data_IF_994709937708
#
_entry.id   IF_994709937708
#
_cell.length_a   1.000
_cell.length_b   1.000
_cell.length_c   1.000
_cell.angle_alpha   90.00
_cell.angle_beta   90.00
_cell.angle_gamma   90.00
#
_symmetry.space_group_name_H-M   'P 1'
#
loop_
_entity.id
_entity.type
_entity.pdbx_description
1 polymer ?
#
# COMPACT_ATOMS: atom_id res chain seq x y z
N UNK A 1 10.49 -4.59 8.26
CA UNK A 1 12.15 -4.01 7.75
C UNK A 1 13.00 -4.45 8.82
N UNK A 2 13.59 -5.58 8.32
CA UNK A 2 14.68 -6.16 9.45
C UNK A 2 15.96 -5.46 9.12
N UNK A 3 16.37 -5.54 7.70
CA UNK A 3 17.69 -5.46 6.81
C UNK A 3 18.06 -3.90 6.73
N UNK A 4 17.05 -2.83 7.39
CA UNK A 4 17.64 -1.62 7.52
C UNK A 4 17.40 -0.87 8.17
N UNK A 5 16.80 -1.63 9.73
CA UNK A 5 17.03 -1.87 10.92
C UNK A 5 18.23 -1.50 11.75
N UNK A 6 19.43 -1.41 11.61
CA UNK A 6 20.28 -1.71 12.53
C UNK A 6 20.96 -2.65 12.54
N UNK A 7 20.44 -3.96 12.32
CA UNK A 7 20.73 -5.41 13.03
C UNK A 7 21.86 -5.52 11.94
N UNK A 8 21.60 -6.10 10.87
CA UNK A 8 22.72 -6.72 10.28
C UNK A 8 23.74 -5.73 9.18
N UNK A 9 23.78 -4.15 9.63
CA UNK A 9 24.67 -3.30 9.09
C UNK A 9 24.41 -1.77 10.60
N UNK A 10 25.35 -1.50 10.63
CA UNK A 10 25.19 -0.16 11.47
C UNK A 10 24.67 0.92 10.76
N UNK A 11 23.52 1.53 11.17
CA UNK A 11 22.93 2.74 10.63
C UNK A 11 23.93 3.87 10.37
N UNK A 12 25.03 4.26 10.59
CA UNK A 12 26.20 4.60 10.42
C UNK A 12 26.89 4.42 9.08
N UNK A 13 26.60 3.30 9.00
CA UNK A 13 27.41 2.41 7.67
C UNK A 13 26.44 2.79 6.36
N UNK A 14 25.52 2.77 6.00
CA UNK A 14 24.21 2.60 5.26
C UNK A 14 24.15 3.87 3.95
N UNK A 15 23.83 3.92 3.15
CA UNK A 15 24.31 4.63 2.02
C UNK A 15 23.31 6.11 2.67
N UNK A 16 24.18 7.28 2.28
CA UNK A 16 22.80 8.60 2.92
C UNK A 16 21.98 8.46 2.14
N UNK A 17 21.57 8.69 1.15
CA UNK A 17 20.56 9.35 0.19
C UNK A 17 18.97 8.38 0.12
N UNK A 18 19.36 7.37 0.20
CA UNK A 18 17.97 6.54 0.59
C UNK A 18 17.95 5.52 1.57
N UNK A 19 19.13 4.70 1.83
CA UNK A 19 18.83 3.80 2.96
C UNK A 19 19.46 4.05 4.20
N UNK A 20 19.43 5.63 4.77
CA UNK A 20 20.21 6.18 5.79
C UNK A 20 18.99 7.45 6.28
N UNK A 21 18.87 8.05 5.13
CA UNK A 21 17.41 8.79 4.66
C UNK A 21 16.26 8.62 4.01
N UNK A 22 15.22 7.97 3.35
CA UNK A 22 14.52 8.68 4.57
C UNK A 22 13.84 7.10 5.57
N UNK A 23 14.71 5.84 4.69
CA UNK A 23 13.85 4.20 5.19
C UNK A 23 14.58 3.90 6.52
N UNK A 24 15.09 4.07 7.15
CA UNK A 24 15.99 4.04 8.80
C UNK A 24 15.02 4.90 9.26
N UNK A 25 14.31 6.38 9.20
CA UNK A 25 13.19 6.47 9.95
C UNK A 25 12.37 6.19 10.02
N UNK A 26 11.65 5.74 8.71
CA UNK A 26 10.25 4.95 8.68
C UNK A 26 10.18 3.38 8.99
N UNK A 27 11.37 2.99 9.56
CA UNK A 27 11.17 1.54 9.88
C UNK A 27 11.14 1.60 11.22
N UNK A 28 10.30 0.97 11.76
CA UNK A 28 9.94 0.61 13.12
C UNK A 28 11.10 -0.03 13.26
N UNK A 29 11.48 -0.88 12.71
CA UNK A 29 12.44 -1.80 13.34
C UNK A 29 13.82 -1.18 13.95
N UNK A 30 13.86 -0.21 12.87
CA UNK A 30 15.04 0.44 13.20
C UNK A 30 15.18 1.55 15.14
N UNK A 31 13.80 1.95 15.27
CA UNK A 31 13.67 2.68 16.72
C UNK A 31 13.11 1.50 17.58
N UNK A 32 12.88 0.33 17.24
CA UNK A 32 12.44 -0.83 18.58
C UNK A 32 13.53 -1.39 18.60
N UNK A 33 14.76 -1.81 17.31
CA UNK A 33 16.36 -2.03 17.80
C UNK A 33 17.13 -1.30 18.83
N UNK A 34 17.12 0.40 18.54
CA UNK A 34 17.47 1.33 19.22
C UNK A 34 17.14 1.03 20.74
N UNK A 35 15.51 1.08 20.77
CA UNK A 35 15.00 0.98 22.21
C UNK A 35 15.41 -0.38 22.97
N UNK A 36 15.37 -1.41 22.57
CA UNK A 36 15.88 -2.55 23.24
C UNK A 36 17.16 -2.68 23.48
N UNK A 37 18.25 -2.13 22.74
CA UNK A 37 19.65 -2.07 22.99
C UNK A 37 19.54 -0.70 24.43
N UNK A 38 19.55 0.20 24.09
CA UNK A 38 18.96 0.98 25.31
C UNK A 38 18.45 0.82 26.48
N UNK A 39 17.59 -0.66 26.21
CA UNK A 39 16.68 -0.84 27.37
C UNK A 39 17.15 -1.87 28.19
N UNK A 40 18.06 -2.59 27.75
CA UNK A 40 18.72 -4.43 28.02
C UNK A 40 20.47 -3.88 28.33
N UNK A 41 21.23 -3.12 27.71
CA UNK A 41 22.28 -2.41 27.64
C UNK A 41 22.49 -1.29 29.07
N UNK A 42 21.88 -0.47 29.06
CA UNK A 42 22.43 0.72 30.31
C UNK A 42 21.94 0.08 31.13
N UNK A 43 23.24 0.60 32.25
CA UNK A 43 23.78 0.13 33.26
C UNK A 43 24.37 -0.97 33.49
N UNK A 44 24.94 -1.88 32.52
CA UNK A 44 25.17 -3.19 32.54
C UNK A 44 26.46 -2.77 32.90
N UNK A 45 27.50 -3.56 33.43
CA UNK A 45 29.00 -3.62 32.95
C UNK A 45 29.41 -5.35 32.50
N UNK A 46 29.89 -5.06 31.53
CA UNK A 46 30.71 -6.52 30.78
C UNK A 46 32.43 -6.23 31.57
N UNK A 47 32.38 -7.62 31.43
CA UNK A 47 34.12 -7.96 31.26
C UNK A 47 34.69 -7.58 30.40
N UNK A 48 36.27 -7.70 30.25
CA UNK A 48 37.03 -6.53 29.10
C UNK A 48 37.26 -8.12 28.35
N UNK A 49 37.27 -7.48 27.03
CA UNK A 49 37.19 -8.27 25.85
C UNK A 49 38.50 -8.80 25.33
N UNK A 50 39.66 -8.43 26.26
CA UNK A 50 41.40 -8.83 26.97
C UNK A 50 41.52 -8.26 27.99
N UNK A 51 42.15 -9.86 28.51
CA UNK A 51 42.40 -9.85 29.57
C UNK A 51 43.93 -8.32 30.24
N UNK A 52 43.53 -8.26 31.40
CA UNK A 52 43.91 -6.89 31.54
C UNK A 52 42.70 -5.11 31.20
N UNK A 53 41.88 -5.23 30.60
CA UNK A 53 41.55 -3.81 30.52
C UNK A 53 40.65 -3.67 31.23
N UNK A 54 40.08 -2.14 31.24
CA UNK A 54 39.11 -1.65 32.05
C UNK A 54 37.54 -2.50 31.95
N UNK A 55 36.63 -3.12 32.71
CA UNK A 55 35.19 -3.23 32.39
C UNK A 55 34.79 -2.43 30.98
N UNK A 56 33.65 -2.91 30.32
CA UNK A 56 33.04 -1.97 29.43
C UNK A 56 31.66 -2.12 30.07
N UNK A 57 31.41 -0.21 30.29
CA UNK A 57 29.98 -0.31 30.55
C UNK A 57 29.17 -0.50 29.02
N UNK A 58 27.82 -0.76 29.08
CA UNK A 58 26.75 -1.09 28.40
C UNK A 58 26.71 0.17 27.65
N UNK A 59 26.95 1.58 28.38
CA UNK A 59 26.86 3.06 27.29
C UNK A 59 28.23 2.93 25.96
N UNK A 60 29.58 2.28 26.71
CA UNK A 60 30.11 2.32 26.12
C UNK A 60 30.17 1.18 24.35
N UNK A 61 29.39 0.04 24.80
CA UNK A 61 28.93 -0.48 23.55
C UNK A 61 28.10 -0.29 22.75
N UNK A 62 26.90 0.34 23.19
CA UNK A 62 25.80 1.21 22.83
C UNK A 62 26.50 1.82 21.80
N UNK A 63 27.32 3.10 22.24
CA UNK A 63 28.01 4.10 21.13
C UNK A 63 28.78 3.68 20.43
N UNK A 64 30.35 2.71 21.01
CA UNK A 64 31.36 2.35 20.25
C UNK A 64 31.25 1.49 19.23
N UNK A 65 30.39 0.38 19.98
CA UNK A 65 30.27 -0.92 19.15
C UNK A 65 28.62 -1.17 17.96
N UNK A 66 27.81 -0.36 18.80
CA UNK A 66 26.36 -0.61 17.97
C UNK A 66 26.14 1.04 17.24
N UNK A 67 27.17 2.00 16.91
CA UNK A 67 27.26 3.19 16.93
C UNK A 67 25.86 3.74 16.96
N UNK A 68 25.24 3.91 18.21
CA UNK A 68 23.90 4.23 18.57
C UNK A 68 23.92 5.67 19.19
N UNK A 69 23.59 6.35 19.01
CA UNK A 69 23.31 8.14 19.87
C UNK A 69 22.34 7.87 21.02
N UNK A 70 23.23 7.99 22.02
CA UNK A 70 22.58 8.22 23.42
C UNK A 70 21.95 9.50 24.21
N UNK A 71 21.81 10.45 22.73
CA UNK A 71 21.35 11.67 22.65
C UNK A 71 19.84 11.49 23.08
N UNK A 72 19.41 10.69 22.90
CA UNK A 72 17.65 10.68 23.44
C UNK A 72 17.70 9.72 24.11
N UNK A 73 16.69 9.51 25.18
CA UNK A 73 16.36 8.43 26.18
C UNK A 73 15.41 7.20 24.88
N UNK A 74 15.70 5.63 25.69
CA UNK A 74 14.12 5.25 25.25
C UNK A 74 12.93 5.45 25.10
N UNK A 75 12.56 6.29 25.84
CA UNK A 75 11.38 6.73 26.14
C UNK A 75 10.58 7.29 24.39
N UNK A 76 11.65 8.38 24.09
CA UNK A 76 11.59 8.35 23.11
C UNK A 76 11.55 7.71 21.58
N UNK A 77 12.55 6.42 21.56
CA UNK A 77 12.34 5.55 20.66
C UNK A 77 10.92 4.97 21.12
N UNK A 78 10.59 4.52 22.05
CA UNK A 78 9.17 4.16 22.12
C UNK A 78 8.22 5.09 21.20
N UNK A 79 7.96 6.64 22.07
CA UNK A 79 7.22 7.40 21.37
C UNK A 79 7.32 7.12 19.78
N UNK A 80 8.26 7.11 19.08
CA UNK A 80 8.36 7.41 17.46
C UNK A 80 7.94 5.87 17.10
N UNK A 81 8.10 4.67 17.80
CA UNK A 81 7.33 3.62 17.58
C UNK A 81 5.53 3.86 17.89
N UNK A 82 4.86 4.65 18.26
CA UNK A 82 3.96 4.86 18.60
C UNK A 82 3.54 5.86 17.42
N UNK A 83 4.18 7.20 17.10
CA UNK A 83 3.77 7.91 16.46
C UNK A 83 3.66 7.02 15.05
N UNK A 84 4.63 6.37 14.55
CA UNK A 84 4.87 5.46 13.47
C UNK A 84 3.86 4.40 13.15
N UNK A 85 3.29 3.75 14.44
CA UNK A 85 1.57 2.66 13.77
C UNK A 85 0.67 3.84 14.11
N UNK A 86 0.85 5.11 14.48
CA UNK A 86 -0.46 5.51 14.54
C UNK A 86 -0.59 6.32 13.09
N UNK A 87 0.67 6.83 12.89
CA UNK A 87 0.80 7.12 11.21
C UNK A 87 0.65 6.22 10.26
N UNK A 88 0.60 5.23 10.31
CA UNK A 88 0.47 4.06 9.57
C UNK A 88 -0.66 4.03 9.25
N UNK A 89 -1.73 3.69 10.55
CA UNK A 89 -3.16 3.14 10.89
C UNK A 89 -3.85 5.15 10.16
N UNK A 90 -3.00 6.25 10.13
CA UNK A 90 -4.07 7.04 9.60
C UNK A 90 -3.93 7.36 8.11
N UNK A 91 -2.50 7.01 7.65
CA UNK A 91 -2.11 6.31 6.31
C UNK A 91 -3.19 5.42 5.39
N UNK A 92 -3.77 4.42 6.05
CA UNK A 92 -4.66 3.35 5.80
C UNK A 92 -5.78 3.99 5.64
N UNK A 93 -6.49 4.53 6.63
CA UNK A 93 -7.62 5.01 7.06
C UNK A 93 -7.59 5.99 5.29
N UNK A 94 -6.89 6.99 5.22
CA UNK A 94 -6.57 7.82 3.89
C UNK A 94 -7.37 7.46 2.79
N UNK A 95 -6.19 6.54 2.75
CA UNK A 95 -6.11 5.51 1.47
C UNK A 95 -7.72 5.02 1.08
N UNK A 96 -8.21 4.23 2.11
CA UNK A 96 -8.86 3.52 2.29
C UNK A 96 -10.48 4.85 1.45
N UNK A 97 -10.72 5.96 2.48
CA UNK A 97 -11.36 6.75 2.43
C UNK A 97 -11.13 7.39 1.00
N UNK A 98 -9.87 7.54 0.38
CA UNK A 98 -9.58 7.70 -1.19
C UNK A 98 -9.87 6.73 -2.26
N UNK A 99 -10.41 5.43 -1.84
CA UNK A 99 -10.69 4.60 -2.48
C UNK A 99 -12.17 4.49 -2.43
N UNK A 100 -12.29 4.45 -1.55
CA UNK A 100 -14.20 4.62 -1.17
C UNK A 100 -14.58 5.44 -2.24
N UNK A 101 -14.03 6.72 -1.94
CA UNK A 101 -14.32 8.16 -3.21
C UNK A 101 -14.06 8.10 -4.54
N UNK A 102 -13.00 7.21 -4.95
CA UNK A 102 -12.62 7.21 -6.44
C UNK A 102 -13.07 5.83 -6.77
N UNK A 103 -13.46 4.63 -5.83
CA UNK A 103 -14.63 3.77 -6.91
C UNK A 103 -15.56 3.95 -7.74
N UNK A 104 -16.55 5.44 -7.05
CA UNK A 104 -17.75 5.62 -7.89
C UNK A 104 -16.96 6.54 -9.13
N UNK A 105 -16.03 7.44 -8.85
CA UNK A 105 -15.34 8.38 -10.29
C UNK A 105 -14.94 7.30 -11.07
N UNK A 106 -14.22 6.29 -10.80
CA UNK A 106 -13.39 5.13 -11.53
C UNK A 106 -14.88 4.60 -12.15
N UNK A 107 -15.78 4.02 -11.50
CA UNK A 107 -16.80 3.49 -12.39
C UNK A 107 -17.36 4.23 -13.60
N UNK A 108 -17.49 5.70 -13.14
CA UNK A 108 -18.54 6.52 -13.90
C UNK A 108 -17.17 6.53 -15.40
N UNK A 109 -15.94 6.96 -15.18
CA UNK A 109 -15.37 7.31 -16.05
C UNK A 109 -14.85 5.77 -16.94
N UNK A 110 -14.94 4.53 -16.65
CA UNK A 110 -15.30 3.02 -17.20
C UNK A 110 -16.30 3.25 -18.07
N UNK A 111 -17.26 3.66 -17.65
CA UNK A 111 -18.70 3.87 -18.16
C UNK A 111 -18.89 4.74 -19.25
N UNK A 112 -18.88 6.04 -19.00
CA UNK A 112 -18.43 6.73 -20.40
C UNK A 112 -17.47 6.19 -21.09
N UNK A 113 -16.60 5.18 -21.58
CA UNK A 113 -15.44 5.41 -22.15
C UNK A 113 -15.66 4.46 -22.74
N UNK A 114 -16.60 3.19 -22.02
CA UNK A 114 -17.38 2.44 -23.12
C UNK A 114 -18.43 2.70 -23.74
N UNK A 115 -19.13 3.80 -23.02
CA UNK A 115 -20.31 3.95 -24.11
C UNK A 115 -19.49 4.68 -25.28
N UNK A 116 -18.74 5.99 -24.97
CA UNK A 116 -17.88 6.39 -25.88
C UNK A 116 -17.69 5.25 -26.92
N UNK A 117 -17.20 4.22 -26.44
CA UNK A 117 -16.46 2.85 -27.72
C UNK A 117 -17.85 2.52 -28.36
N UNK A 118 -18.70 2.39 -27.58
CA UNK A 118 -19.80 1.46 -28.03
C UNK A 118 -21.08 2.70 -29.32
N UNK A 119 -20.60 3.66 -28.79
CA UNK A 119 -21.39 4.62 -29.80
C UNK A 119 -20.31 5.09 -30.93
N UNK A 120 -19.32 4.60 -31.08
CA UNK A 120 -18.14 4.56 -32.13
C UNK A 120 -18.76 2.87 -33.26
N UNK A 121 -19.36 2.75 -32.50
CA UNK A 121 -19.66 0.96 -33.38
C UNK A 121 -20.63 1.04 -34.39
N UNK A 122 -20.68 1.24 -35.61
CA UNK A 122 -21.54 1.05 -36.87
C UNK A 122 -22.61 1.16 -36.35
N UNK A 123 -23.16 -0.14 -35.58
CA UNK A 123 -24.57 -1.02 -35.11
C UNK A 123 -25.23 0.08 -34.01
N UNK A 124 -24.24 0.90 -33.61
CA UNK A 124 -24.91 1.82 -32.86
C UNK A 124 -24.98 3.87 -32.54
N UNK A 125 -24.99 3.55 -34.13
CA UNK A 125 -24.89 5.20 -34.49
C UNK A 125 -26.85 5.28 -34.50
N UNK A 126 -27.08 6.26 -33.92
CA UNK A 126 -27.97 6.88 -33.63
C UNK A 126 -28.83 6.96 -34.95
N UNK A 127 -29.31 6.05 -35.87
CA UNK A 127 -30.56 5.99 -36.99
C UNK A 127 -31.22 7.53 -36.79
N UNK A 128 -30.57 8.58 -37.84
CA UNK A 128 -31.54 9.62 -37.66
C UNK A 128 -32.58 9.62 -37.64
N UNK A 129 -33.26 9.80 -36.59
CA UNK A 129 -34.84 9.57 -36.49
C UNK A 129 -35.47 9.02 -37.63
N UNK A 130 -35.50 8.22 -38.75
CA UNK A 130 -36.07 7.74 -39.53
C UNK A 130 -37.64 8.53 -39.41
N UNK A 131 -38.41 9.31 -40.01
CA UNK A 131 -39.49 9.98 -39.79
C UNK A 131 -40.41 8.46 -39.84
N UNK A 132 -40.55 8.23 -38.68
CA UNK A 132 -41.75 6.85 -38.46
C UNK A 132 -42.89 7.37 -39.09
N UNK A 133 -42.84 7.41 -40.55
CA UNK A 133 -44.37 7.10 -41.25
C UNK A 133 -45.09 6.36 -40.51
N UNK A 134 -46.06 7.20 -39.93
CA UNK A 134 -47.30 6.53 -39.40
C UNK A 134 -48.15 5.41 -39.98
N UNK A 135 -47.04 4.20 -40.59
CA UNK A 135 -48.22 3.19 -41.10
C UNK A 135 -47.95 1.97 -40.34
N UNK A 136 -49.13 1.62 -39.65
CA UNK A 136 -49.59 0.60 -39.45
C UNK A 136 -48.68 -0.38 -39.77
N UNK A 137 -48.02 -1.27 -39.03
CA UNK A 137 -47.56 -2.75 -39.71
C UNK A 137 -48.26 -2.91 -38.15
N UNK A 138 -48.93 -4.32 -37.69
CA UNK A 138 -49.59 -5.18 -37.07
C UNK A 138 -48.10 -5.86 -36.50
N UNK A 139 -47.52 -5.86 -35.42
CA UNK A 139 -46.79 -7.19 -34.83
C UNK A 139 -47.10 -8.35 -34.83
N UNK A 140 -46.86 -9.18 -36.13
CA UNK A 140 -46.88 -10.43 -36.01
C UNK A 140 -46.11 -11.21 -34.77
N UNK A 141 -46.76 -12.26 -33.83
CA UNK A 141 -45.98 -12.68 -32.56
C UNK A 141 -45.51 -13.89 -33.25
N UNK A 142 -44.44 -13.77 -32.63
CA UNK A 142 -43.29 -14.97 -32.96
C UNK A 142 -43.62 -16.41 -32.34
N UNK A 143 -45.26 -16.83 -31.66
CA UNK A 143 -45.54 -17.52 -31.76
C UNK A 143 -46.67 -18.03 -32.87
N UNK A 144 -47.30 -16.81 -33.54
CA UNK A 144 -48.08 -17.16 -34.90
C UNK A 144 -47.51 -18.08 -35.91
N UNK A 145 -45.38 -18.45 -36.19
CA UNK A 145 -45.04 -19.47 -36.92
C UNK A 145 -44.77 -20.63 -36.19
N UNK A 146 -45.57 -21.32 -35.26
CA UNK A 146 -45.29 -22.74 -34.47
C UNK A 146 -45.69 -23.59 -35.13
N UNK A 147 -46.20 -23.36 -35.99
CA UNK A 147 -47.92 -24.27 -37.27
C UNK A 147 -46.99 -24.67 -38.48
N UNK A 148 -46.18 -23.60 -38.59
CA UNK A 148 -45.90 -23.80 -40.26
C UNK A 148 -44.85 -25.07 -40.52
N UNK A 149 -44.70 -26.26 -39.56
CA UNK A 149 -44.02 -27.58 -40.26
C UNK A 149 -44.23 -27.98 -41.59
N UNK A 150 -43.28 -28.10 -42.32
CA UNK A 150 -43.38 -27.96 -43.98
C UNK A 150 -43.75 -30.35 -43.56
N UNK A 151 -44.43 -30.30 -44.85
CA UNK A 151 -45.04 -31.78 -44.76
C UNK A 151 -43.59 -32.25 -45.64
N UNK A 152 -43.00 -33.56 -44.60
CA UNK A 152 -42.27 -34.74 -45.14
C UNK A 152 -43.05 -35.15 -46.30
N UNK A 153 -42.58 -34.79 -47.12
CA UNK A 153 -43.17 -35.82 -48.42
C UNK A 153 -42.08 -37.22 -48.32
N UNK A 154 -42.98 -37.83 -47.91
CA UNK A 154 -42.93 -39.84 -48.65
C UNK A 154 -42.94 -39.94 -49.86
#
# INVERSE_FOLDING_TARGET
MVMTSGFFRLLSDLPKPVWRYPISYISYGAWAIQGSYKNDLLGLEFGPLLPGNPKLTGEYVITHMLGIELSHSKWWDLAALFLLLLGYRILFFVVLKFKERASPLYRKLAAKRTIQQLEKRPSFRKMPSVTTSRRHQPLHSLSSQEGLDSPLHT
#
